data_IF_486216197032
#
_entry.id   IF_486216197032
#
_cell.length_a   1.000
_cell.length_b   1.000
_cell.length_c   1.000
_cell.angle_alpha   90.00
_cell.angle_beta   90.00
_cell.angle_gamma   90.00
#
_symmetry.space_group_name_H-M   'P 1'
#
loop_
_entity.id
_entity.type
_entity.pdbx_description
1 polymer ?
#
# COMPACT_ATOMS: atom_id res chain seq x y z
N UNK A 1 27.32 17.56 1.71
CA UNK A 1 26.16 18.59 1.83
C UNK A 1 26.64 19.62 3.11
N UNK A 2 26.26 20.61 3.51
CA UNK A 2 26.27 21.71 4.32
C UNK A 2 25.78 21.62 5.54
N UNK A 3 26.30 21.36 6.61
CA UNK A 3 26.29 21.30 7.88
C UNK A 3 24.76 21.61 8.39
N UNK A 4 24.42 22.79 8.05
CA UNK A 4 22.86 23.24 8.48
C UNK A 4 21.98 21.77 7.51
N UNK A 5 22.28 21.92 6.39
CA UNK A 5 21.34 20.56 5.47
C UNK A 5 20.88 19.46 6.75
N UNK A 6 22.46 18.98 6.83
CA UNK A 6 22.43 17.84 7.74
C UNK A 6 21.76 18.14 8.86
N UNK A 7 21.65 18.87 9.67
CA UNK A 7 21.31 18.76 10.92
C UNK A 7 19.34 18.62 10.96
N UNK A 8 18.95 20.01 9.67
CA UNK A 8 17.87 19.94 9.56
C UNK A 8 16.89 18.92 8.92
N UNK A 9 17.85 17.75 8.11
CA UNK A 9 17.10 16.76 7.88
C UNK A 9 17.12 15.74 9.37
N UNK A 10 17.86 16.01 10.01
CA UNK A 10 17.92 14.87 11.43
C UNK A 10 17.34 15.32 11.87
N UNK A 11 16.81 17.00 11.73
CA UNK A 11 15.84 17.16 13.12
C UNK A 11 14.24 16.66 12.43
N UNK A 12 13.90 16.64 10.99
CA UNK A 12 12.96 15.62 10.10
C UNK A 12 12.39 14.86 10.88
N UNK A 13 14.07 13.80 10.82
CA UNK A 13 13.47 12.33 11.21
C UNK A 13 13.34 12.29 12.58
N UNK A 14 13.87 12.68 12.98
CA UNK A 14 13.41 12.91 14.37
C UNK A 14 12.33 13.10 14.96
N UNK A 15 11.46 13.86 14.24
CA UNK A 15 9.98 14.50 14.27
C UNK A 15 9.00 13.06 13.66
N UNK A 16 9.66 12.70 12.57
CA UNK A 16 8.39 11.93 11.79
C UNK A 16 8.86 10.31 12.94
N UNK A 17 9.70 10.12 13.64
CA UNK A 17 10.17 9.35 14.58
C UNK A 17 9.14 9.69 15.83
N UNK A 18 9.44 10.47 16.44
CA UNK A 18 8.58 11.19 17.58
C UNK A 18 6.68 11.05 17.00
N UNK A 19 6.25 10.96 15.78
CA UNK A 19 4.92 11.17 15.16
C UNK A 19 4.63 10.02 14.98
N UNK A 20 5.67 9.18 15.16
CA UNK A 20 5.31 7.64 14.65
C UNK A 20 4.50 7.18 16.07
N UNK A 21 5.50 7.02 17.17
CA UNK A 21 4.95 6.58 18.44
C UNK A 21 3.95 7.74 19.20
N UNK A 22 3.87 8.75 18.84
CA UNK A 22 2.33 9.61 19.29
C UNK A 22 0.97 9.02 18.80
N UNK A 23 1.40 9.14 17.62
CA UNK A 23 0.15 8.66 16.58
C UNK A 23 -0.32 7.08 16.62
N UNK A 24 0.64 5.81 16.37
CA UNK A 24 0.03 4.48 17.30
C UNK A 24 -0.27 4.65 18.64
N UNK A 25 0.02 5.78 19.39
CA UNK A 25 -0.96 5.65 20.37
C UNK A 25 -2.01 6.19 20.82
N UNK A 26 -2.22 7.13 20.23
CA UNK A 26 -3.39 7.98 20.15
C UNK A 26 -4.48 8.15 19.08
N UNK A 27 -3.87 7.41 17.95
CA UNK A 27 -5.04 7.72 16.74
C UNK A 27 -4.23 9.31 16.25
N UNK A 28 -4.77 9.06 14.94
CA UNK A 28 -4.70 10.29 14.35
C UNK A 28 -5.45 11.80 14.99
N UNK A 29 -6.90 11.32 15.56
CA UNK A 29 -7.69 12.62 16.01
C UNK A 29 -7.28 12.72 17.33
N UNK A 30 -6.52 11.88 18.27
CA UNK A 30 -6.27 12.38 19.61
C UNK A 30 -4.96 12.99 19.82
N UNK A 31 -3.73 12.96 18.48
CA UNK A 31 -2.49 13.58 18.81
C UNK A 31 -2.63 15.09 18.62
N UNK A 32 -2.33 15.98 19.39
CA UNK A 32 -1.67 17.15 19.40
C UNK A 32 -0.20 17.27 18.54
N UNK A 33 -0.14 18.17 18.06
CA UNK A 33 1.63 18.85 17.33
C UNK A 33 2.43 19.08 18.31
N UNK A 34 2.07 19.70 19.70
CA UNK A 34 2.56 19.90 21.09
C UNK A 34 3.41 18.22 21.66
N UNK A 35 2.29 17.79 21.27
CA UNK A 35 2.89 16.60 21.85
C UNK A 35 4.17 15.48 21.45
N UNK A 36 3.78 15.82 19.72
CA UNK A 36 5.08 15.50 18.77
C UNK A 36 6.25 16.25 19.01
N UNK A 37 6.28 17.35 19.26
CA UNK A 37 6.87 18.72 19.62
C UNK A 37 8.12 18.00 20.78
N UNK A 38 7.39 17.91 22.48
CA UNK A 38 7.51 17.58 23.38
C UNK A 38 8.57 16.18 23.21
N UNK A 39 8.02 14.98 22.25
CA UNK A 39 8.57 13.55 22.33
C UNK A 39 9.79 13.42 21.33
N UNK A 40 9.61 14.45 20.37
CA UNK A 40 10.99 15.06 19.42
C UNK A 40 12.25 15.84 19.98
N UNK A 41 12.14 15.91 21.04
CA UNK A 41 12.64 16.90 22.19
C UNK A 41 13.07 18.30 21.22
N UNK A 42 11.84 18.67 20.69
CA UNK A 42 11.79 20.41 20.08
C UNK A 42 10.86 20.98 20.50
N UNK A 43 11.12 22.52 20.07
CA UNK A 43 9.92 23.24 20.11
C UNK A 43 8.46 23.22 19.02
N UNK A 44 7.53 23.77 19.61
CA UNK A 44 6.42 23.43 18.29
C UNK A 44 6.65 24.58 17.39
N UNK A 45 7.56 25.48 17.23
CA UNK A 45 7.99 26.00 16.06
C UNK A 45 8.77 25.44 15.56
N UNK A 46 9.59 24.58 16.23
CA UNK A 46 10.36 23.63 15.32
C UNK A 46 9.73 22.90 14.70
N UNK A 47 8.94 22.61 15.02
CA UNK A 47 7.58 21.33 13.99
C UNK A 47 7.32 22.26 12.87
N UNK A 48 6.47 23.37 13.50
CA UNK A 48 6.28 23.69 12.28
C UNK A 48 6.54 24.86 11.03
N UNK A 49 8.53 24.80 11.11
CA UNK A 49 9.29 24.96 10.38
C UNK A 49 9.45 23.98 9.42
N UNK A 50 9.23 22.42 10.00
CA UNK A 50 9.85 21.13 8.77
C UNK A 50 7.95 20.91 8.07
N UNK A 51 6.99 21.20 8.85
CA UNK A 51 5.88 20.53 8.81
C UNK A 51 4.34 21.31 8.90
N UNK A 52 4.21 22.19 7.94
CA UNK A 52 3.14 23.61 8.21
C UNK A 52 1.87 23.42 9.18
N UNK A 53 1.02 21.58 9.15
CA UNK A 53 0.13 21.24 10.36
C UNK A 53 0.38 20.02 10.32
N UNK A 54 -0.12 19.25 11.15
CA UNK A 54 -0.66 17.69 11.82
C UNK A 54 -0.85 16.87 10.53
N UNK A 55 -1.63 17.22 9.25
CA UNK A 55 -1.93 16.59 8.06
C UNK A 55 -0.19 16.40 7.67
N UNK A 56 0.18 17.06 7.20
CA UNK A 56 1.47 17.26 6.34
C UNK A 56 2.44 16.30 7.20
N UNK A 57 2.89 16.25 8.70
CA UNK A 57 3.11 14.97 9.54
C UNK A 57 2.81 13.77 9.10
N UNK A 58 1.50 13.72 9.13
CA UNK A 58 1.15 12.13 8.72
C UNK A 58 0.90 11.62 7.20
N UNK A 59 1.01 12.43 6.56
CA UNK A 59 1.17 12.31 5.28
C UNK A 59 2.61 11.93 5.27
N UNK A 60 3.73 12.91 5.30
CA UNK A 60 5.13 12.34 5.21
C UNK A 60 5.31 10.84 6.05
N UNK A 61 4.71 10.89 7.31
CA UNK A 61 5.14 9.12 8.17
C UNK A 61 4.68 8.54 6.72
N UNK A 62 3.41 8.28 6.29
CA UNK A 62 2.61 7.68 5.66
C UNK A 62 3.44 7.23 4.04
N UNK A 63 3.92 8.29 3.45
CA UNK A 63 4.72 8.02 2.65
C UNK A 63 6.59 7.46 3.18
N UNK A 64 6.88 7.35 4.23
CA UNK A 64 8.08 7.07 4.62
C UNK A 64 7.63 6.05 5.01
N UNK A 65 6.34 5.30 5.56
CA UNK A 65 6.39 3.88 5.63
C UNK A 65 5.79 3.20 4.61
N UNK A 66 5.18 3.17 3.54
CA UNK A 66 5.40 2.71 2.04
C UNK A 66 6.75 2.42 1.57
N UNK A 67 6.88 3.42 1.20
CA UNK A 67 8.82 3.77 0.69
C UNK A 67 9.60 2.46 1.74
N UNK A 68 9.14 2.33 3.24
CA UNK A 68 10.73 1.32 3.76
C UNK A 68 9.56 0.00 3.28
N UNK A 69 8.06 -0.31 3.24
CA UNK A 69 7.60 -1.15 2.65
C UNK A 69 7.91 -1.37 1.44
N UNK A 70 8.05 -1.15 0.69
CA UNK A 70 8.57 -0.98 -0.91
C UNK A 70 9.67 -1.68 -1.08
N UNK A 71 10.53 -0.71 -0.40
CA UNK A 71 12.28 -1.63 -0.42
C UNK A 71 12.17 -2.71 0.34
N UNK A 72 11.26 -3.09 1.36
CA UNK A 72 11.64 -4.32 1.92
C UNK A 72 11.16 -5.52 0.91
N UNK A 73 9.93 -5.19 0.24
CA UNK A 73 9.62 -5.68 -0.57
C UNK A 73 10.78 -6.25 -1.85
N UNK A 74 11.28 -5.62 -2.64
CA UNK A 74 12.22 -5.25 -3.26
C UNK A 74 13.28 -5.67 -3.23
N UNK A 75 13.84 -5.95 -2.13
CA UNK A 75 15.15 -6.48 -1.22
C UNK A 75 14.49 -8.15 -1.50
N UNK A 76 13.54 -8.54 -0.78
CA UNK A 76 13.09 -9.75 -0.56
C UNK A 76 13.07 -10.82 -2.09
N UNK A 77 12.93 -9.98 -3.07
CA UNK A 77 12.22 -10.10 -4.34
C UNK A 77 13.15 -10.60 -5.19
N UNK A 78 14.14 -9.75 -4.95
CA UNK A 78 15.48 -9.47 -5.49
C UNK A 78 16.83 -10.85 -5.33
N UNK A 79 15.87 -11.52 -4.15
CA UNK A 79 16.99 -12.60 -3.83
C UNK A 79 16.06 -13.75 -4.44
N UNK A 80 15.13 -13.95 -4.81
CA UNK A 80 14.61 -15.04 -5.79
C UNK A 80 14.51 -14.85 -7.01
N UNK A 81 14.84 -16.34 -7.34
CA UNK A 81 15.24 -16.48 -8.99
C UNK A 81 13.97 -16.30 -9.69
N UNK A 82 13.30 -17.61 -9.46
CA UNK A 82 11.84 -18.12 -9.66
C UNK A 82 10.69 -17.06 -9.23
N UNK A 83 9.71 -16.65 -10.48
CA UNK A 83 8.68 -15.86 -10.67
C UNK A 83 7.75 -15.93 -9.45
N UNK A 84 7.64 -17.35 -8.99
CA UNK A 84 6.67 -17.87 -8.11
C UNK A 84 7.00 -17.87 -6.71
N UNK A 85 8.32 -18.38 -6.34
CA UNK A 85 8.78 -17.89 -5.15
C UNK A 85 9.12 -15.99 -5.05
N UNK A 86 9.47 -15.24 -5.68
CA UNK A 86 9.65 -13.80 -5.64
C UNK A 86 8.04 -13.22 -5.10
N UNK A 87 6.86 -13.97 -5.99
CA UNK A 87 5.59 -13.95 -5.23
C UNK A 87 5.63 -13.93 -4.06
N UNK A 88 6.62 -15.70 -3.23
CA UNK A 88 5.95 -15.73 -1.82
C UNK A 88 6.98 -14.71 -1.17
N UNK A 89 8.49 -14.51 -1.16
CA UNK A 89 8.66 -13.62 -1.06
C UNK A 89 8.25 -12.48 -0.30
N UNK A 90 7.71 -11.83 -1.51
CA UNK A 90 7.10 -10.53 -1.15
C UNK A 90 5.70 -10.54 -0.18
N UNK A 91 4.74 -11.64 -0.63
CA UNK A 91 3.91 -12.14 0.20
C UNK A 91 4.35 -11.91 1.79
N UNK A 92 5.49 -12.76 2.05
CA UNK A 92 5.78 -13.49 3.47
C UNK A 92 6.61 -11.75 4.13
N UNK A 93 6.82 -10.47 3.46
CA UNK A 93 7.11 -9.47 3.95
C UNK A 93 6.56 -8.55 4.12
N UNK A 94 5.51 -8.60 3.37
CA UNK A 94 4.21 -7.57 3.36
C UNK A 94 2.85 -8.36 5.01
N UNK A 95 3.12 -9.23 5.13
CA UNK A 95 2.50 -10.19 6.44
C UNK A 95 3.30 -9.37 7.66
N UNK A 96 4.67 -10.13 7.42
CA UNK A 96 5.47 -9.78 8.30
C UNK A 96 5.68 -8.53 8.97
N UNK A 97 6.08 -7.33 8.08
CA UNK A 97 5.85 -6.36 7.99
C UNK A 97 4.34 -5.73 9.23
N UNK A 98 2.95 -5.71 8.56
CA UNK A 98 2.09 -5.61 9.48
C UNK A 98 2.25 -5.95 10.26
N UNK A 99 2.31 -7.46 10.58
CA UNK A 99 1.97 -8.41 11.93
C UNK A 99 3.20 -7.18 13.31
N UNK A 100 4.24 -7.29 12.96
CA UNK A 100 5.30 -6.49 13.39
C UNK A 100 4.57 -4.58 14.10
N UNK A 101 3.75 -4.17 13.37
CA UNK A 101 3.40 -3.08 13.48
C UNK A 101 1.83 -2.78 13.33
N UNK A 102 1.01 -3.60 13.95
CA UNK A 102 -0.66 -3.64 14.28
C UNK A 102 -1.35 -2.48 14.58
N UNK A 103 -0.55 -1.61 15.32
CA UNK A 103 -1.11 -0.44 15.43
C UNK A 103 -0.86 0.47 14.86
N UNK A 104 -0.13 0.62 13.85
CA UNK A 104 0.20 1.62 12.28
C UNK A 104 -0.50 0.87 11.49
N UNK A 105 -0.44 -0.38 10.92
CA UNK A 105 -1.61 -1.01 10.34
C UNK A 105 -2.84 -0.49 10.48
N UNK A 106 -3.64 -0.31 11.70
CA UNK A 106 -4.88 0.49 12.29
C UNK A 106 -5.11 1.61 11.52
N UNK A 107 -4.14 2.44 11.92
CA UNK A 107 -3.73 3.86 11.64
C UNK A 107 -3.91 4.20 10.77
N UNK A 108 -3.10 3.53 10.04
CA UNK A 108 -3.06 4.05 8.10
C UNK A 108 -4.12 3.46 7.20
N UNK A 109 -4.61 2.22 7.70
CA UNK A 109 -6.22 1.29 6.84
C UNK A 109 -7.41 1.83 7.39
N UNK A 110 -7.67 2.33 8.33
CA UNK A 110 -8.73 2.07 8.88
C UNK A 110 -8.95 3.76 9.57
N UNK A 111 -7.99 4.53 10.43
CA UNK A 111 -8.50 5.53 10.88
C UNK A 111 -8.12 6.72 10.40
N UNK A 112 -7.18 6.98 9.30
CA UNK A 112 -7.19 7.88 8.19
C UNK A 112 -8.12 8.31 7.42
N UNK A 113 -8.74 7.41 6.95
CA UNK A 113 -9.98 7.53 6.36
C UNK A 113 -10.81 9.06 6.47
N UNK A 114 -10.71 9.30 7.91
CA UNK A 114 -11.11 10.70 8.34
C UNK A 114 -9.89 11.67 8.14
N UNK A 115 -8.75 11.29 7.72
CA UNK A 115 -7.87 12.56 7.81
C UNK A 115 -7.76 13.52 6.52
N UNK A 116 -8.55 13.61 5.87
CA UNK A 116 -9.03 14.80 4.81
C UNK A 116 -8.86 14.43 3.41
N UNK A 117 -9.34 15.17 2.52
CA UNK A 117 -9.26 14.41 1.07
C UNK A 117 -7.68 14.12 0.38
N UNK A 118 -6.51 15.09 0.69
CA UNK A 118 -5.30 14.80 0.20
C UNK A 118 -4.85 13.48 0.53
N UNK A 119 -5.37 13.35 2.14
CA UNK A 119 -4.81 12.09 2.48
C UNK A 119 -5.58 10.72 1.42
N UNK A 120 -6.67 10.96 1.07
CA UNK A 120 -7.80 9.74 0.46
C UNK A 120 -6.72 9.73 -0.70
N UNK A 121 -6.28 11.18 -2.01
CA UNK A 121 -6.04 11.07 -2.81
C UNK A 121 -4.58 10.71 -2.75
N UNK A 122 -3.60 10.75 -1.89
CA UNK A 122 -1.97 10.39 -1.11
C UNK A 122 -2.42 8.45 -1.51
N UNK A 123 -3.56 8.37 -0.40
CA UNK A 123 -3.56 6.52 -0.08
C UNK A 123 -4.14 6.17 -1.66
N UNK A 124 -5.01 6.66 -2.28
CA UNK A 124 -5.10 6.08 -4.41
C UNK A 124 -3.92 6.13 -4.91
N UNK A 125 -2.95 6.72 -4.31
CA UNK A 125 -1.54 7.15 -5.16
C UNK A 125 -0.38 5.69 -4.66
N UNK A 126 -0.59 5.64 -3.37
CA UNK A 126 0.04 4.14 -2.80
C UNK A 126 -0.32 3.29 -3.00
N UNK A 127 -1.64 2.91 -3.19
CA UNK A 127 -2.49 1.74 -3.84
C UNK A 127 -2.29 1.42 -5.31
N UNK A 128 -1.96 2.60 -6.07
CA UNK A 128 -1.71 2.33 -7.65
C UNK A 128 -0.19 1.83 -7.63
N UNK A 129 0.65 2.25 -7.19
CA UNK A 129 2.04 2.07 -6.49
C UNK A 129 2.38 0.37 -6.62
N UNK A 130 2.07 -0.20 -5.26
CA UNK A 130 1.54 -1.43 -4.93
C UNK A 130 1.33 -2.44 -6.16
N UNK A 131 0.20 -1.90 -6.32
CA UNK A 131 -0.59 -2.89 -7.90
C UNK A 131 0.23 -2.82 -8.98
N UNK A 132 0.90 -1.90 -9.79
CA UNK A 132 1.80 -1.64 -10.23
C UNK A 132 3.22 -2.20 -9.89
N UNK A 133 3.67 -2.33 -8.93
CA UNK A 133 4.87 -3.19 -8.55
C UNK A 133 4.33 -5.17 -8.66
N UNK A 134 2.89 -4.94 -8.32
CA UNK A 134 2.91 -6.61 -8.00
C UNK A 134 2.61 -6.98 -10.30
N UNK A 135 1.84 -6.18 -10.73
CA UNK A 135 1.63 -6.06 -12.03
C UNK A 135 2.96 -6.68 -12.89
N UNK A 136 4.05 -5.76 -12.64
CA UNK A 136 5.51 -5.80 -12.87
C UNK A 136 5.82 -7.33 -13.17
N UNK A 137 5.36 -7.81 -11.89
CA UNK A 137 5.99 -9.07 -11.27
C UNK A 137 5.60 -10.16 -12.61
N UNK A 138 4.26 -10.24 -12.44
CA UNK A 138 3.37 -10.87 -12.92
C UNK A 138 3.43 -10.79 -14.50
N UNK A 139 3.85 -9.43 -14.99
CA UNK A 139 4.45 -9.52 -16.88
C UNK A 139 5.22 -10.26 -16.74
N UNK A 140 6.44 -10.31 -16.08
CA UNK A 140 7.48 -11.02 -16.15
C UNK A 140 7.50 -12.09 -16.32
N UNK A 141 6.44 -12.70 -15.11
CA UNK A 141 5.99 -14.05 -15.00
C UNK A 141 5.33 -15.31 -16.81
N UNK A 142 4.26 -13.85 -16.91
CA UNK A 142 3.94 -14.50 -18.36
C UNK A 142 5.20 -14.56 -19.20
N UNK A 143 5.67 -13.24 -19.64
CA UNK A 143 6.85 -13.42 -20.74
C UNK A 143 8.18 -14.20 -20.54
N UNK A 144 8.33 -15.02 -19.16
CA UNK A 144 8.88 -16.42 -19.23
C UNK A 144 7.93 -18.03 -19.01
N UNK A 145 6.99 -17.43 -19.09
CA UNK A 145 5.98 -19.01 -19.37
C UNK A 145 5.84 -19.24 -17.64
N UNK A 146 6.18 -18.78 -16.64
CA UNK A 146 5.83 -19.13 -15.41
C UNK A 146 4.48 -19.35 -15.33
N UNK A 147 3.82 -18.23 -15.96
CA UNK A 147 2.14 -18.44 -15.54
C UNK A 147 1.37 -18.09 -16.62
N UNK A 148 0.37 -18.83 -16.94
CA UNK A 148 -0.45 -18.40 -18.25
C UNK A 148 -0.71 -17.28 -18.55
N UNK A 149 -0.75 -16.56 -19.72
CA UNK A 149 -1.20 -15.43 -20.41
C UNK A 149 -2.61 -14.74 -19.44
N UNK A 150 -2.82 -13.66 -18.92
CA UNK A 150 -3.74 -13.29 -18.17
C UNK A 150 -4.16 -11.67 -18.25
N UNK A 151 -4.91 -10.72 -17.61
CA UNK A 151 -5.56 -9.39 -17.57
C UNK A 151 -4.32 -9.27 -16.11
N UNK A 152 -2.98 -8.66 -16.10
CA UNK A 152 -2.00 -8.95 -14.88
C UNK A 152 -2.59 -7.26 -14.00
N UNK A 153 -3.22 -6.82 -14.86
CA UNK A 153 -3.83 -5.46 -14.32
C UNK A 153 -4.46 -5.94 -13.09
N UNK A 154 -5.99 -6.38 -14.16
CA UNK A 154 -7.04 -6.65 -12.38
C UNK A 154 -6.79 -7.94 -12.16
N UNK A 155 -5.86 -8.87 -12.63
CA UNK A 155 -4.81 -9.98 -11.03
C UNK A 155 -4.28 -8.88 -9.85
N UNK A 156 -3.70 -7.93 -10.84
CA UNK A 156 -3.07 -7.00 -9.16
C UNK A 156 -3.41 -6.70 -8.61
N UNK A 157 -4.57 -5.87 -9.27
CA UNK A 157 -5.26 -4.97 -8.15
C UNK A 157 -6.28 -6.08 -7.40
N UNK A 158 -6.76 -7.16 -7.70
CA UNK A 158 -7.46 -8.32 -6.90
C UNK A 158 -6.40 -8.78 -6.24
N UNK A 159 -5.44 -9.32 -6.34
CA UNK A 159 -4.35 -9.47 -5.71
C UNK A 159 -3.88 -8.71 -4.26
N UNK A 160 -3.40 -7.26 -4.70
CA UNK A 160 -3.65 -5.98 -4.03
C UNK A 160 -4.86 -5.91 -3.02
N UNK A 161 -6.30 -6.30 -3.39
CA UNK A 161 -7.17 -6.34 -2.75
C UNK A 161 -7.57 -6.98 -1.23
N UNK A 162 -7.27 -8.46 -2.11
CA UNK A 162 -6.95 -9.53 -1.15
C UNK A 162 -6.54 -9.48 0.17
N UNK A 163 -4.94 -8.95 -0.24
CA UNK A 163 -3.98 -8.96 0.90
C UNK A 163 -4.25 -7.68 1.56
N UNK A 164 -5.02 -6.28 1.36
CA UNK A 164 -5.26 -5.72 2.21
C UNK A 164 -6.71 -5.75 2.82
N UNK A 165 -7.46 -6.28 2.41
CA UNK A 165 -8.82 -6.56 3.10
C UNK A 165 -8.44 -7.65 4.61
N UNK A 166 -7.34 -8.60 4.28
CA UNK A 166 -6.75 -9.42 5.43
C UNK A 166 -6.19 -8.76 6.32
N UNK A 167 -5.38 -7.75 5.99
CA UNK A 167 -4.47 -6.90 7.21
C UNK A 167 -5.71 -6.13 7.45
N UNK A 168 -6.45 -5.34 6.88
CA UNK A 168 -7.67 -4.59 7.73
C UNK A 168 -8.69 -5.16 8.88
N UNK A 169 -8.71 -6.43 8.09
CA UNK A 169 -9.75 -7.30 9.01
C UNK A 169 -8.74 -7.73 10.24
N UNK A 170 -7.55 -8.33 10.37
CA UNK A 170 -7.04 -8.52 11.43
C UNK A 170 -6.37 -7.41 12.20
N UNK A 171 -6.10 -6.09 11.52
CA UNK A 171 -5.76 -4.99 12.55
C UNK A 171 -6.77 -4.60 13.69
N UNK A 172 -8.33 -4.47 12.98
CA UNK A 172 -9.38 -3.92 14.06
C UNK A 172 -10.06 -4.79 14.64
N UNK A 173 -9.63 -6.24 14.50
CA UNK A 173 -9.85 -7.56 15.90
C UNK A 173 -9.69 -7.34 16.94
N UNK A 174 -10.84 -7.40 18.11
CA UNK A 174 -9.93 -7.43 19.25
C UNK A 174 -9.71 -8.39 19.20
N UNK A 175 -9.73 -9.73 19.42
CA UNK A 175 -8.83 -11.10 19.74
C UNK A 175 -8.28 -11.48 18.44
N UNK A 176 -7.19 -10.81 17.34
CA UNK A 176 -6.51 -11.20 16.67
C UNK A 176 -5.25 -12.70 16.68
N UNK A 177 -5.73 -13.61 15.62
CA UNK A 177 -4.82 -14.36 16.08
C UNK A 177 -3.52 -13.88 15.36
N UNK A 178 -2.23 -14.85 14.97
CA UNK A 178 -1.56 -14.17 14.20
C UNK A 178 -1.55 -14.07 12.91
N UNK A 179 -1.14 -12.89 12.05
CA UNK A 179 -1.18 -12.49 10.19
C UNK A 179 -0.40 -13.38 9.92
N UNK A 180 0.33 -13.70 10.06
CA UNK A 180 1.68 -14.84 9.74
C UNK A 180 0.49 -15.90 9.32
N UNK A 181 -0.45 -16.48 10.42
CA UNK A 181 -1.10 -17.84 9.97
C UNK A 181 -2.07 -17.76 8.75
N UNK A 182 -2.52 -16.68 8.33
CA UNK A 182 -2.96 -16.73 6.98
C UNK A 182 -2.06 -16.65 5.87
N UNK A 183 -1.06 -16.67 5.87
CA UNK A 183 -0.25 -17.12 4.43
C UNK A 183 -0.41 -18.13 3.74
N UNK A 184 -0.90 -19.69 4.08
CA UNK A 184 -0.68 -20.46 3.18
C UNK A 184 -2.39 -20.21 2.77
N UNK A 185 -3.31 -19.55 3.25
CA UNK A 185 -4.93 -19.58 2.66
C UNK A 185 -4.70 -18.59 1.40
N UNK A 186 -3.89 -17.25 1.73
CA UNK A 186 -3.38 -16.13 0.90
C UNK A 186 -2.42 -16.64 -0.30
N UNK A 187 -1.77 -17.72 -0.02
CA UNK A 187 -0.52 -18.10 -1.07
C UNK A 187 -1.25 -18.94 -2.15
N UNK A 188 -2.54 -19.79 -1.31
CA UNK A 188 -2.91 -21.00 -1.50
C UNK A 188 -4.01 -20.16 -3.14
N UNK A 189 -4.66 -18.93 -2.48
CA UNK A 189 -5.61 -18.48 -3.41
C UNK A 189 -5.50 -17.78 -4.49
N UNK A 190 -4.25 -16.69 -4.19
CA UNK A 190 -3.24 -16.25 -5.16
C UNK A 190 -2.78 -16.88 -6.12
N UNK A 191 -2.13 -17.77 -5.76
CA UNK A 191 -1.11 -18.41 -6.82
C UNK A 191 -2.24 -19.67 -7.57
N UNK A 192 -3.39 -20.69 -7.07
CA UNK A 192 -4.22 -21.25 -7.72
C UNK A 192 -5.08 -20.48 -8.94
N UNK A 193 -5.52 -19.45 -8.18
CA UNK A 193 -6.59 -18.61 -9.24
C UNK A 193 -5.72 -18.21 -10.76
N UNK A 194 -4.59 -17.71 -10.79
CA UNK A 194 -3.72 -18.02 -11.85
C UNK A 194 -3.57 -18.97 -12.71
N UNK A 195 -3.78 -20.20 -12.31
CA UNK A 195 -3.59 -21.47 -12.74
C UNK A 195 -4.78 -21.82 -13.59
N UNK A 196 -5.77 -21.57 -12.55
CA UNK A 196 -7.22 -22.25 -12.61
C UNK A 196 -7.68 -21.23 -14.23
N UNK A 197 -6.99 -20.49 -14.38
CA UNK A 197 -7.12 -19.60 -15.61
C UNK A 197 -7.52 -20.34 -17.05
N UNK A 198 -6.34 -21.06 -17.27
CA UNK A 198 -5.99 -21.76 -18.41
C UNK A 198 -7.08 -22.57 -18.56
N UNK A 199 -8.36 -22.99 -17.92
CA UNK A 199 -9.46 -24.06 -17.96
C UNK A 199 -10.22 -23.19 -18.36
N UNK A 200 -10.47 -21.62 -19.28
CA UNK A 200 -11.36 -21.05 -19.03
C UNK A 200 -10.95 -20.83 -20.88
N UNK A 201 -13.00 -21.34 -21.33
CA UNK A 201 -12.80 -20.83 -22.67
C UNK A 201 -12.03 -19.18 -23.27
N UNK A 202 -11.32 -19.25 -24.30
CA UNK A 202 -10.88 -17.75 -24.99
C UNK A 202 -11.35 -17.08 -24.85
N UNK A 203 -12.88 -17.13 -25.01
CA UNK A 203 -14.13 -16.09 -25.48
C UNK A 203 -14.40 -15.74 -24.15
N UNK A 204 -14.12 -16.15 -23.20
CA UNK A 204 -14.50 -15.39 -21.93
C UNK A 204 -13.82 -14.15 -21.45
N UNK A 205 -12.07 -13.48 -21.95
CA UNK A 205 -11.85 -12.63 -21.52
C UNK A 205 -11.94 -11.28 -22.82
N UNK A 206 -12.41 -11.88 -24.24
CA UNK A 206 -12.38 -11.06 -24.98
C UNK A 206 -13.60 -9.59 -25.21
N UNK A 207 -14.47 -10.22 -23.95
CA UNK A 207 -15.48 -9.31 -24.03
C UNK A 207 -15.70 -7.89 -22.99
N UNK A 208 -14.37 -7.72 -22.66
CA UNK A 208 -14.14 -6.20 -21.53
C UNK A 208 -14.02 -5.40 -22.57
N UNK A 209 -13.25 -5.59 -23.81
CA UNK A 209 -12.95 -4.06 -23.96
C UNK A 209 -14.13 -3.78 -25.05
N UNK A 210 -14.90 -4.46 -25.65
CA UNK A 210 -16.28 -3.75 -26.76
C UNK A 210 -17.39 -2.85 -25.82
N UNK A 211 -17.27 -2.92 -24.58
CA UNK A 211 -18.21 -2.12 -23.90
C UNK A 211 -18.04 -0.42 -23.87
N UNK A 212 -16.66 -0.41 -23.85
CA UNK A 212 -16.28 1.04 -23.45
C UNK A 212 -16.53 2.16 -25.17
N UNK A 213 -16.19 1.04 -26.35
CA UNK A 213 -15.98 1.51 -27.63
C UNK A 213 -17.64 2.40 -27.69
N UNK A 214 -18.94 1.80 -27.64
CA UNK A 214 -20.27 1.85 -27.78
C UNK A 214 -21.04 3.23 -27.15
N UNK A 215 -20.09 3.96 -26.78
CA UNK A 215 -21.25 5.30 -25.93
C UNK A 215 -20.57 6.40 -26.40
N UNK A 216 -20.16 6.65 -27.59
CA UNK A 216 -19.47 8.22 -28.34
C UNK A 216 -20.35 8.38 -29.62
N UNK A 217 -21.37 7.17 -29.40
CA UNK A 217 -21.76 7.34 -31.03
C UNK A 217 -23.75 7.92 -31.33
N UNK A 218 -24.09 8.34 -30.31
CA UNK A 218 -24.98 9.18 -30.49
C UNK A 218 -25.39 10.32 -29.37
N UNK A 219 -25.38 11.60 -30.29
CA UNK A 219 -25.38 12.57 -29.29
C UNK A 219 -25.45 13.90 -30.41
N UNK A 220 -26.17 13.39 -31.79
CA UNK A 220 -26.52 14.64 -32.47
C UNK A 220 -27.76 14.43 -33.30
N UNK A 221 -29.07 14.72 -32.51
CA UNK A 221 -29.97 15.52 -33.13
C UNK A 221 -31.21 16.28 -32.53
N UNK A 222 -30.89 17.63 -33.02
CA UNK A 222 -32.40 17.75 -33.62
C UNK A 222 -32.56 19.22 -32.85
N UNK A 223 -32.08 20.35 -33.26
CA UNK A 223 -32.36 21.53 -33.03
C UNK A 223 -34.00 21.78 -33.90
N UNK A 224 -34.77 22.42 -33.27
CA UNK A 224 -36.20 22.74 -33.20
C UNK A 224 -36.99 23.88 -32.32
#
# INVERSE_FOLDING_TARGET
MPAEQLRSLQRHERILDAATRVFATKGYHGTLVDEIALEADTSKGGVYFHFPNKQAIFLALFDRLADILRERVESAVAKENEPIARAEAALRVVLDTFASHRRLARLFMVEALGAGPEFNARMIQIRATFADLIRTHLDEAVAVGAIPPLDTATAASAWFGAINEVVIHWAVADNPGRLEDCYPTIRALLLRGIRAQSDLPPDSVARVDTAASATDADGDLGAR
#
